data_IF_248270194818
#
_entry.id   IF_248270194818
#
_cell.length_a   1.000
_cell.length_b   1.000
_cell.length_c   1.000
_cell.angle_alpha   90.00
_cell.angle_beta   90.00
_cell.angle_gamma   90.00
#
_symmetry.space_group_name_H-M   'P 1'
#
loop_
_entity.id
_entity.type
_entity.pdbx_description
1 polymer ?
#
# COMPACT_ATOMS: atom_id res chain seq x y z
N UNK A 1 3.73 -27.24 19.48
CA UNK A 1 4.77 -26.67 20.46
C UNK A 1 4.86 -25.30 19.60
N UNK A 2 3.71 -24.25 19.57
CA UNK A 2 3.92 -23.06 19.12
C UNK A 2 4.83 -21.86 19.70
N UNK A 3 5.94 -22.19 18.85
CA UNK A 3 6.34 -21.20 18.80
C UNK A 3 6.18 -19.60 18.79
N UNK A 4 5.86 -19.03 19.88
CA UNK A 4 5.27 -17.76 20.14
C UNK A 4 6.82 -17.05 19.97
N UNK A 5 6.87 -16.07 18.89
CA UNK A 5 8.17 -15.84 18.02
C UNK A 5 8.60 -14.55 19.04
N UNK A 6 8.89 -14.21 19.98
CA UNK A 6 9.20 -12.87 20.85
C UNK A 6 9.89 -11.60 19.87
N UNK A 7 9.26 -11.10 19.02
CA UNK A 7 10.03 -10.10 18.47
C UNK A 7 10.56 -9.12 19.00
N UNK A 8 11.83 -9.06 19.03
CA UNK A 8 12.94 -8.44 19.36
C UNK A 8 12.51 -6.84 19.50
N UNK A 9 12.93 -5.97 20.32
CA UNK A 9 12.98 -4.96 20.14
C UNK A 9 13.77 -3.86 19.37
N UNK A 10 14.57 -4.41 18.33
CA UNK A 10 14.54 -3.80 17.25
C UNK A 10 13.60 -4.22 16.03
N UNK A 11 13.40 -5.24 15.90
CA UNK A 11 11.90 -5.10 14.74
C UNK A 11 10.80 -4.48 15.24
N UNK A 12 10.30 -4.08 16.45
CA UNK A 12 9.21 -2.98 17.22
C UNK A 12 10.01 -1.75 17.05
N UNK A 13 11.24 -1.14 16.69
CA UNK A 13 11.44 0.15 16.60
C UNK A 13 11.11 0.40 14.84
N UNK A 14 11.61 -1.08 14.27
CA UNK A 14 11.83 -0.52 12.87
C UNK A 14 10.25 -0.76 12.34
N UNK A 15 9.68 -1.32 12.51
CA UNK A 15 7.73 -1.23 12.37
C UNK A 15 7.43 0.36 12.58
N UNK A 16 8.03 0.65 13.67
CA UNK A 16 7.16 1.83 14.22
C UNK A 16 7.33 2.55 12.95
N UNK A 17 9.16 2.78 13.13
CA UNK A 17 9.23 3.68 11.68
C UNK A 17 9.00 3.58 10.46
N UNK A 18 8.51 2.31 10.31
CA UNK A 18 7.71 2.11 8.91
C UNK A 18 6.28 2.77 8.96
N UNK A 19 5.60 2.54 10.26
CA UNK A 19 4.70 3.06 10.00
C UNK A 19 4.52 4.71 10.21
N UNK A 20 5.76 5.26 11.18
CA UNK A 20 5.63 6.50 10.98
C UNK A 20 5.94 7.45 9.55
N UNK A 21 6.31 6.43 8.55
CA UNK A 21 6.48 6.75 6.88
C UNK A 21 5.41 6.84 6.62
N UNK A 22 4.49 5.50 6.12
CA UNK A 22 3.11 5.62 5.88
C UNK A 22 2.18 6.71 6.33
N UNK A 23 2.38 7.28 7.24
CA UNK A 23 1.25 8.53 8.26
C UNK A 23 2.07 9.53 7.34
N UNK A 24 3.25 10.30 7.25
CA UNK A 24 3.63 10.97 6.76
C UNK A 24 3.00 11.07 5.36
N UNK A 25 3.17 10.06 4.39
CA UNK A 25 3.01 9.99 3.44
C UNK A 25 1.45 10.34 3.20
N UNK A 26 0.47 10.17 3.98
CA UNK A 26 -0.91 9.74 3.87
C UNK A 26 -1.30 11.84 4.31
N UNK A 27 -0.27 11.76 5.75
CA UNK A 27 -0.44 13.44 6.34
C UNK A 27 -0.28 14.56 4.52
N UNK A 28 1.21 14.15 4.25
CA UNK A 28 0.89 15.04 2.77
C UNK A 28 -0.06 14.89 1.64
N UNK A 29 -0.88 13.86 1.60
CA UNK A 29 -1.79 13.33 0.66
C UNK A 29 -3.18 14.44 1.19
N UNK A 30 -3.30 14.41 2.19
CA UNK A 30 -4.75 15.30 3.17
C UNK A 30 -4.41 16.85 2.72
N UNK A 31 -2.58 16.93 3.42
CA UNK A 31 -2.83 18.40 2.96
C UNK A 31 -2.43 18.84 1.92
N UNK A 32 -2.06 17.99 0.93
CA UNK A 32 -2.11 18.54 -0.90
C UNK A 32 -3.38 18.46 -1.35
N UNK A 33 -4.33 17.51 -0.94
CA UNK A 33 -6.05 17.75 -1.34
C UNK A 33 -6.73 18.75 -0.75
N UNK A 34 -6.58 19.50 0.11
CA UNK A 34 -6.75 20.35 0.64
C UNK A 34 -6.19 21.81 -0.01
N UNK A 35 -5.00 21.54 -0.69
CA UNK A 35 -4.29 22.40 -1.59
C UNK A 35 -5.16 22.07 -3.08
N UNK A 36 -5.65 21.62 -3.06
CA UNK A 36 -6.67 21.27 -4.92
C UNK A 36 -5.06 20.47 -5.55
N UNK A 37 -4.37 19.52 -5.42
CA UNK A 37 -2.87 19.18 -5.53
C UNK A 37 -3.27 17.78 -6.03
N UNK A 38 -4.09 17.63 -6.81
CA UNK A 38 -4.62 16.12 -7.33
C UNK A 38 -3.14 15.50 -7.73
N UNK A 39 -2.18 15.93 -8.12
CA UNK A 39 -1.12 14.90 -8.70
C UNK A 39 -0.49 14.62 -7.32
N UNK A 40 -0.20 15.48 -6.92
CA UNK A 40 0.67 15.10 -5.05
C UNK A 40 -0.21 14.06 -4.43
N UNK A 41 -1.63 14.56 -4.32
CA UNK A 41 -2.53 13.55 -3.59
C UNK A 41 -2.25 11.96 -4.26
N UNK A 42 -1.97 11.62 -5.36
CA UNK A 42 -1.61 10.26 -5.75
C UNK A 42 -0.51 10.07 -6.09
N UNK A 43 0.45 11.15 -5.66
CA UNK A 43 1.93 10.15 -5.10
C UNK A 43 2.17 10.27 -4.29
N UNK A 44 1.94 10.92 -3.13
CA UNK A 44 1.62 10.57 -1.76
C UNK A 44 0.83 9.07 -1.60
N UNK A 45 -0.14 8.94 -1.99
CA UNK A 45 -1.27 7.69 -1.73
C UNK A 45 -0.56 6.30 -2.53
N UNK A 46 0.51 6.35 -3.34
CA UNK A 46 1.19 5.61 -4.12
C UNK A 46 2.47 5.06 -2.80
N UNK A 47 2.75 6.00 -2.50
CA UNK A 47 4.28 6.01 -1.78
C UNK A 47 3.83 5.33 -0.56
N UNK A 48 2.83 5.89 0.25
CA UNK A 48 2.27 5.07 1.38
C UNK A 48 2.23 3.36 1.31
N UNK A 49 1.84 3.35 -0.03
CA UNK A 49 1.19 1.75 -0.21
C UNK A 49 2.23 1.22 -0.27
N UNK A 50 3.04 1.62 -1.69
CA UNK A 50 4.52 1.12 -1.69
C UNK A 50 5.17 0.63 -0.55
N UNK A 51 5.50 1.82 0.94
CA UNK A 51 5.92 1.42 2.32
C UNK A 51 5.03 0.40 2.72
N UNK A 52 3.97 0.44 2.88
CA UNK A 52 3.22 -0.89 3.30
C UNK A 52 3.48 -2.21 2.81
N UNK A 53 3.43 -1.86 1.24
CA UNK A 53 4.23 -3.01 0.64
C UNK A 53 4.68 -4.35 0.93
N UNK A 54 6.21 -2.85 1.40
CA UNK A 54 7.71 -3.49 1.30
C UNK A 54 7.17 -3.89 3.31
N UNK A 55 6.74 -3.29 3.97
CA UNK A 55 7.05 -3.93 5.24
C UNK A 55 6.00 -5.34 5.80
N UNK A 56 5.09 -5.22 4.33
CA UNK A 56 4.35 -6.79 4.44
C UNK A 56 5.53 -7.93 3.64
N UNK A 57 6.38 -7.30 2.53
CA UNK A 57 6.84 -8.26 2.41
C UNK A 57 8.07 -8.76 2.73
N UNK A 58 8.37 -7.98 3.65
CA UNK A 58 9.41 -8.41 4.97
C UNK A 58 9.05 -9.15 5.71
N UNK A 59 7.81 -9.93 6.02
CA UNK A 59 6.71 -10.64 7.01
C UNK A 59 6.28 -11.82 6.15
N UNK A 60 6.59 -11.76 4.82
CA UNK A 60 6.20 -13.00 4.15
C UNK A 60 7.20 -13.81 3.27
N UNK A 61 7.23 -14.87 3.79
CA UNK A 61 8.52 -15.39 3.61
C UNK A 61 8.30 -16.15 1.89
N UNK A 62 9.52 -15.92 1.13
CA UNK A 62 9.50 -16.90 -0.38
C UNK A 62 8.90 -15.35 -0.84
N UNK A 63 8.71 -14.70 -0.71
CA UNK A 63 8.00 -12.92 -1.28
C UNK A 63 8.80 -12.01 -1.27
N UNK A 64 9.32 -11.26 -2.42
CA UNK A 64 9.95 -10.47 -2.80
C UNK A 64 9.18 -9.89 -3.82
N UNK A 65 8.99 -8.81 -3.72
CA UNK A 65 8.61 -7.83 -5.28
C UNK A 65 9.57 -6.49 -5.11
N UNK A 66 10.28 -6.48 -6.51
CA UNK A 66 11.26 -5.40 -6.80
C UNK A 66 10.52 -4.71 -7.30
N UNK A 67 11.23 -3.06 -7.11
CA UNK A 67 10.60 -1.93 -7.73
C UNK A 67 10.03 -0.90 -7.10
N UNK A 68 9.49 0.33 -7.27
CA UNK A 68 8.79 1.31 -7.02
C UNK A 68 7.05 1.06 -6.47
N UNK A 69 6.67 2.19 -5.69
CA UNK A 69 5.32 1.74 -5.34
C UNK A 69 4.26 1.75 -6.68
N UNK A 70 4.70 1.91 -7.68
CA UNK A 70 3.89 1.46 -8.47
C UNK A 70 3.75 0.16 -9.31
N UNK A 71 5.22 -0.57 -9.46
CA UNK A 71 5.45 -2.02 -9.46
C UNK A 71 4.50 -2.18 -8.81
N UNK A 72 4.77 -2.49 -7.49
CA UNK A 72 3.59 -2.95 -6.11
C UNK A 72 2.17 -2.62 -6.06
N UNK A 73 1.89 -1.61 -6.57
CA UNK A 73 0.44 -1.48 -6.48
C UNK A 73 0.12 -2.44 -7.89
N UNK A 74 0.89 -2.90 -9.12
CA UNK A 74 0.87 -3.79 -9.89
C UNK A 74 0.86 -4.79 -9.95
N UNK A 75 2.09 -5.55 -9.24
CA UNK A 75 1.46 -6.33 -8.40
C UNK A 75 0.01 -6.93 -7.59
N UNK A 76 -0.09 -6.25 -6.88
CA UNK A 76 -1.72 -5.55 -6.24
C UNK A 76 -2.47 -6.13 -6.79
N UNK A 77 -2.75 -5.64 -8.04
CA UNK A 77 -3.50 -5.40 -8.93
C UNK A 77 -3.93 -7.33 -9.72
N UNK A 78 -2.54 -7.43 -10.09
CA UNK A 78 -2.90 -8.90 -10.88
C UNK A 78 -2.91 -9.78 -10.45
N UNK A 79 -2.15 -9.63 -8.48
CA UNK A 79 -2.49 -11.05 -7.74
C UNK A 79 -3.99 -11.72 -7.12
N UNK A 80 -4.26 -12.38 -7.72
CA UNK A 80 -5.55 -13.05 -7.75
C UNK A 80 -5.95 -13.76 -5.92
N UNK A 81 -5.14 -13.42 -5.38
CA UNK A 81 -4.77 -14.14 -4.40
C UNK A 81 -5.40 -12.12 -2.98
N UNK A 82 -5.28 -11.81 -3.99
CA UNK A 82 -6.15 -10.66 -3.64
C UNK A 82 -7.59 -10.09 -3.87
N UNK A 83 -8.75 -9.94 -2.50
CA UNK A 83 -9.72 -9.62 -3.10
C UNK A 83 -9.50 -8.59 -4.06
N UNK A 84 -10.84 -8.69 -4.57
CA UNK A 84 -11.17 -8.05 -6.01
C UNK A 84 -11.10 -6.15 -5.44
N UNK A 85 -11.92 -5.95 -4.45
CA UNK A 85 -12.01 -4.41 -3.85
C UNK A 85 -10.38 -4.36 -4.16
N UNK A 86 -9.67 -4.83 -3.53
CA UNK A 86 -7.92 -4.31 -3.12
C UNK A 86 -7.55 -3.88 -4.76
N UNK A 87 -7.73 -5.89 -5.38
CA UNK A 87 -7.22 -5.36 -6.72
C UNK A 87 -7.81 -3.96 -7.16
N UNK A 88 -8.96 -3.34 -7.51
CA UNK A 88 -9.79 -2.57 -8.21
C UNK A 88 -9.09 -1.30 -7.36
N UNK A 89 -8.77 -1.09 -5.98
CA UNK A 89 -8.13 0.06 -5.33
C UNK A 89 -6.69 0.19 -5.97
N UNK A 90 -6.14 -0.93 -6.03
CA UNK A 90 -4.56 -0.31 -6.77
C UNK A 90 -4.44 -0.13 -8.19
N UNK A 91 -5.73 -0.79 -9.32
CA UNK A 91 -5.88 -0.23 -10.40
C UNK A 91 -5.91 1.11 -10.40
N UNK A 92 -7.14 1.76 -9.93
CA UNK A 92 -7.58 2.70 -9.26
C UNK A 92 -6.38 4.02 -9.27
N UNK A 93 -5.15 3.50 -7.98
CA UNK A 93 -4.43 4.61 -8.05
C UNK A 93 -3.28 4.57 -9.15
N UNK A 94 -3.30 3.28 -9.90
CA UNK A 94 -1.94 3.36 -11.25
C UNK A 94 -2.32 4.13 -11.77
N UNK A 95 -3.89 4.37 -12.18
CA UNK A 95 -4.30 5.05 -13.54
C UNK A 95 -4.15 6.29 -13.44
N UNK A 96 -3.19 7.04 -14.56
CA UNK A 96 -2.89 7.80 -15.42
C UNK A 96 -4.08 9.40 -15.83
N UNK A 97 -3.69 10.38 -14.94
CA UNK A 97 -4.70 11.33 -15.11
C UNK A 97 -5.54 11.38 -16.26
N UNK A 98 -4.92 11.22 -17.41
CA UNK A 98 -4.71 11.73 -18.77
C UNK A 98 -5.78 10.32 -19.21
N UNK A 99 -6.25 9.37 -18.69
CA UNK A 99 -7.18 8.17 -18.51
C UNK A 99 -8.33 8.05 -17.81
N UNK A 100 -8.64 9.80 -16.56
CA UNK A 100 -9.63 9.26 -16.19
C UNK A 100 -11.00 9.14 -16.58
N UNK A 101 -11.39 9.14 -18.24
CA UNK A 101 -12.25 9.23 -18.57
C UNK A 101 -12.92 7.99 -19.48
N UNK A 102 -11.94 6.79 -19.15
CA UNK A 102 -11.46 5.39 -19.82
C UNK A 102 -11.57 4.44 -19.20
N UNK A 103 -10.44 4.63 -17.84
CA UNK A 103 -10.11 3.61 -16.86
C UNK A 103 -10.74 4.05 -15.72
N UNK A 104 -10.43 2.77 -15.21
CA UNK A 104 -11.11 2.99 -13.26
C UNK A 104 -10.13 4.33 -12.72
N UNK A 105 -10.87 5.18 -12.07
CA UNK A 105 -9.73 5.80 -11.24
C UNK A 105 -10.74 6.66 -10.45
N UNK A 106 -9.33 6.88 -9.34
CA UNK A 106 -9.83 6.90 -7.86
C UNK A 106 -10.16 8.79 -7.76
N UNK A 107 -11.50 8.37 -7.59
CA UNK A 107 -12.14 9.88 -7.41
C UNK A 107 -11.45 9.66 -5.37
N UNK A 108 -10.92 8.97 -4.90
CA UNK A 108 -10.37 9.71 -3.14
C UNK A 108 -9.01 8.54 -3.12
N UNK A 109 -8.42 9.16 -3.81
CA UNK A 109 -6.95 8.47 -3.85
C UNK A 109 -6.13 7.91 -2.27
N UNK A 110 -6.70 8.72 -1.51
CA UNK A 110 -6.14 8.42 0.41
C UNK A 110 -6.98 7.07 0.62
N UNK A 111 -8.47 7.33 0.35
CA UNK A 111 -8.92 6.11 1.16
C UNK A 111 -8.92 4.70 0.04
N UNK A 112 -8.54 4.86 -1.11
CA UNK A 112 -8.32 3.86 -1.87
C UNK A 112 -6.35 3.17 -1.33
N UNK A 113 -5.82 4.20 -1.10
CA UNK A 113 -4.54 3.36 -0.49
C UNK A 113 -4.77 3.16 1.06
N UNK A 114 -5.59 3.69 1.88
CA UNK A 114 -6.00 3.20 3.29
C UNK A 114 -6.83 1.89 3.09
N UNK A 115 -7.53 1.69 2.31
CA UNK A 115 -7.80 0.20 2.05
C UNK A 115 -6.47 -0.86 1.68
N UNK A 116 -5.94 -0.46 0.59
CA UNK A 116 -4.52 -1.49 0.53
C UNK A 116 -3.75 -1.75 1.93
N UNK A 117 -3.57 -0.41 2.64
CA UNK A 117 -2.80 -0.49 3.58
C UNK A 117 -3.27 -1.45 4.80
N UNK A 118 -4.61 -0.83 4.96
CA UNK A 118 -5.17 -1.67 6.14
C UNK A 118 -5.29 -3.13 6.08
N UNK A 119 -5.23 -3.69 4.47
CA UNK A 119 -5.29 -5.27 3.96
C UNK A 119 -4.06 -5.82 4.43
N UNK A 120 -2.95 -4.67 3.87
CA UNK A 120 -1.78 -5.69 4.18
C UNK A 120 -1.26 -5.42 5.36
N UNK A 121 -1.40 -4.69 6.29
CA UNK A 121 -1.26 -4.81 8.01
C UNK A 121 -1.91 -5.75 8.45
N UNK A 122 -3.46 -6.15 8.17
CA UNK A 122 -4.06 -7.31 8.81
C UNK A 122 -3.50 -8.97 7.64
N UNK A 123 -3.03 -8.74 6.71
CA UNK A 123 -2.46 -10.02 6.64
C UNK A 123 -1.15 -10.38 7.09
N UNK A 124 -1.13 -11.30 7.86
CA UNK A 124 -0.17 -11.75 8.71
C UNK A 124 1.02 -13.41 8.28
N UNK A 125 0.02 -14.14 7.05
CA UNK A 125 0.36 -15.20 6.75
C UNK A 125 0.49 -15.83 4.91
N UNK A 126 1.65 -16.05 4.61
CA UNK A 126 1.45 -16.58 3.48
C UNK A 126 0.50 -17.77 3.15
N UNK A 127 -0.81 -17.60 3.15
CA UNK A 127 -2.19 -18.68 3.50
C UNK A 127 -2.51 -18.12 2.04
N UNK A 128 -2.55 -18.38 0.55
CA UNK A 128 -3.50 -18.17 -0.20
C UNK A 128 -2.85 -19.18 -2.17
N UNK A 129 -2.56 -20.51 -1.74
CA UNK A 129 -2.61 -21.67 -2.49
C UNK A 129 -1.89 -22.82 -2.06
#
# INVERSE_FOLDING_TARGET
>A
MTETRVMKSSDLALRMARLAQIERELARAEAAQRLGNDGMVRVCARRAVGLAAEAWLERVPGKSWRGDALNHLRRISAEESFPQDIRGAAERLMTKVTQRATAPFSTDPIADARRIIAHLDARTDGGGA
#
